data_IF_421600292498
#
_entry.id   IF_421600292498
#
_cell.length_a   1.000
_cell.length_b   1.000
_cell.length_c   1.000
_cell.angle_alpha   90.00
_cell.angle_beta   90.00
_cell.angle_gamma   90.00
#
_symmetry.space_group_name_H-M   'P 1'
#
loop_
_entity.id
_entity.type
_entity.pdbx_description
1 polymer ?
#
# COMPACT_ATOMS: atom_id res chain seq x y z
N UNK A 1 -11.44 6.29 -9.69
CA UNK A 1 -11.25 5.59 -7.77
C UNK A 1 -9.31 4.88 -7.99
N UNK A 2 -8.89 5.59 -7.47
CA UNK A 2 -7.24 5.11 -7.21
C UNK A 2 -7.28 3.66 -5.98
N UNK A 3 -6.27 2.91 -6.78
CA UNK A 3 -6.38 1.91 -5.61
C UNK A 3 -4.80 1.91 -5.18
N UNK A 4 -4.83 1.62 -3.91
CA UNK A 4 -3.45 2.12 -2.81
C UNK A 4 -3.37 0.41 -2.43
N UNK A 5 -2.54 -0.20 -2.47
CA UNK A 5 -2.51 -1.16 -1.60
C UNK A 5 -1.09 -1.55 -0.79
N UNK A 6 -0.82 -1.53 0.49
CA UNK A 6 0.36 -1.52 1.50
C UNK A 6 0.92 -3.00 1.36
N UNK A 7 1.49 -3.12 0.94
CA UNK A 7 2.18 -5.07 0.65
C UNK A 7 3.06 -4.72 2.04
N UNK A 8 3.14 -5.69 3.06
CA UNK A 8 3.61 -6.14 4.04
C UNK A 8 2.80 -6.66 5.40
N UNK A 9 3.82 -7.58 6.53
CA UNK A 9 3.65 -7.98 7.28
C UNK A 9 3.03 -7.31 8.23
N UNK A 10 2.63 -5.96 8.32
CA UNK A 10 2.29 -5.15 9.89
C UNK A 10 3.09 -4.56 10.88
N UNK A 11 4.63 -4.25 10.07
CA UNK A 11 5.68 -3.41 10.83
C UNK A 11 5.23 -2.38 10.88
N UNK A 12 5.55 -1.82 12.07
CA UNK A 12 5.24 -0.03 11.98
C UNK A 12 5.64 0.82 11.12
N UNK A 13 6.27 0.47 10.07
CA UNK A 13 6.97 1.78 8.59
C UNK A 13 5.34 1.04 7.54
N UNK A 14 4.87 0.02 7.70
CA UNK A 14 3.47 -0.60 6.85
C UNK A 14 2.64 0.31 7.51
N UNK A 15 2.24 0.75 8.81
CA UNK A 15 1.07 1.65 9.20
C UNK A 15 1.06 2.87 9.31
N UNK A 16 2.51 3.03 9.22
CA UNK A 16 3.13 4.20 9.09
C UNK A 16 2.90 5.04 7.27
N UNK A 17 3.33 4.08 6.40
CA UNK A 17 3.31 4.69 5.13
C UNK A 17 1.16 4.51 4.90
N UNK A 18 0.40 3.64 5.54
CA UNK A 18 -0.76 3.96 5.19
C UNK A 18 -1.45 4.86 5.84
N UNK A 19 -0.77 5.34 7.03
CA UNK A 19 -1.71 6.19 7.35
C UNK A 19 -0.92 8.10 6.55
N UNK A 20 0.20 8.15 6.43
CA UNK A 20 0.55 8.65 5.12
C UNK A 20 0.01 9.19 3.96
N UNK A 21 -0.59 7.81 3.38
CA UNK A 21 -1.18 7.61 2.45
C UNK A 21 -2.83 8.46 2.54
N UNK A 22 -3.49 7.06 3.51
CA UNK A 22 -4.54 8.18 3.62
C UNK A 22 -4.84 9.83 3.77
N UNK A 23 -3.68 10.29 4.55
CA UNK A 23 -3.63 11.69 4.80
C UNK A 23 -3.52 12.26 3.83
N UNK A 24 -2.30 12.18 2.61
CA UNK A 24 -2.42 12.61 1.47
C UNK A 24 -3.85 12.76 0.76
N UNK A 25 -3.90 11.09 0.49
CA UNK A 25 -5.13 10.98 -0.72
C UNK A 25 -6.32 12.24 0.00
N UNK A 26 -6.56 12.49 1.16
CA UNK A 26 -7.86 12.69 1.62
C UNK A 26 -7.41 14.65 1.81
N UNK A 27 -5.94 14.78 1.62
CA UNK A 27 -5.65 16.46 1.10
C UNK A 27 -5.45 16.78 0.09
N UNK A 28 -5.81 15.72 -0.91
CA UNK A 28 -5.27 16.10 -2.54
C UNK A 28 -6.88 15.88 -2.79
N UNK A 29 -8.56 15.26 -2.03
CA UNK A 29 -9.41 15.33 -2.48
C UNK A 29 -9.86 13.74 -3.42
N UNK A 30 -8.71 13.20 -3.64
CA UNK A 30 -8.59 12.01 -3.94
C UNK A 30 -9.45 10.91 -3.57
N UNK A 31 -10.25 10.40 -5.21
CA UNK A 31 -10.71 9.26 -4.07
C UNK A 31 -9.81 7.43 -4.22
N UNK A 32 -9.33 7.47 -3.19
CA UNK A 32 -8.29 6.22 -3.02
C UNK A 32 -8.90 5.19 -1.69
N UNK A 33 -9.24 4.39 -2.89
CA UNK A 33 -8.92 2.76 -1.67
C UNK A 33 -7.81 2.09 -1.04
N UNK A 34 -7.73 1.98 -0.10
CA UNK A 34 -6.68 1.88 1.06
C UNK A 34 -6.72 0.30 1.29
N UNK A 35 -6.14 -0.13 1.04
CA UNK A 35 -5.67 -1.91 1.30
C UNK A 35 -4.82 -2.99 1.95
N UNK A 36 -4.45 -3.42 2.55
CA UNK A 36 -3.31 -3.86 3.32
C UNK A 36 -3.45 -5.24 3.17
N UNK A 37 -2.17 -5.92 2.64
CA UNK A 37 -2.22 -7.12 1.95
C UNK A 37 -0.74 -7.39 2.73
N UNK A 38 -0.88 -8.72 3.83
CA UNK A 38 -0.21 -8.95 4.57
C UNK A 38 -0.03 -10.32 4.51
N UNK A 39 -0.35 -11.13 3.30
CA UNK A 39 0.11 -12.24 2.74
C UNK A 39 1.05 -12.45 2.02
N UNK A 40 2.09 -12.73 2.66
CA UNK A 40 3.21 -13.07 1.59
C UNK A 40 3.13 -13.60 0.09
N UNK A 41 2.39 -14.86 -0.03
CA UNK A 41 2.13 -15.05 -1.64
C UNK A 41 1.21 -14.06 -2.46
N UNK A 42 0.62 -13.21 -1.80
CA UNK A 42 0.30 -12.19 -2.34
C UNK A 42 1.31 -11.22 -3.07
N UNK A 43 1.88 -10.71 -1.84
CA UNK A 43 3.57 -9.65 -1.71
C UNK A 43 4.10 -9.99 -3.07
N UNK A 44 5.10 -11.55 -2.51
CA UNK A 44 5.55 -12.37 -4.18
C UNK A 44 5.04 -11.94 -5.41
N UNK A 45 3.36 -12.30 -5.68
CA UNK A 45 2.75 -11.93 -6.67
C UNK A 45 3.03 -11.02 -7.47
N UNK A 46 3.20 -9.62 -6.54
CA UNK A 46 3.53 -8.05 -7.27
C UNK A 46 5.09 -8.02 -7.37
N UNK A 47 6.26 -9.09 -7.31
CA UNK A 47 7.28 -9.22 -7.58
C UNK A 47 8.19 -8.09 -6.66
N UNK A 48 7.23 -8.05 -5.23
CA UNK A 48 7.98 -7.02 -4.00
C UNK A 48 9.33 -8.43 -3.72
N UNK A 49 10.71 -7.88 -3.73
CA UNK A 49 11.70 -8.98 -2.95
C UNK A 49 11.93 -8.36 -1.53
N UNK A 50 11.41 -7.19 -1.12
CA UNK A 50 11.82 -6.27 0.31
C UNK A 50 10.41 -5.36 0.57
N UNK A 51 9.62 -5.80 1.69
CA UNK A 51 8.44 -5.43 2.49
C UNK A 51 9.02 -4.19 3.34
N UNK A 52 8.62 -3.68 2.99
CA UNK A 52 7.18 -2.86 3.04
C UNK A 52 7.27 -2.27 1.21
N UNK A 53 6.55 -2.77 0.31
CA UNK A 53 5.82 -2.61 -0.31
C UNK A 53 4.56 -1.73 -0.89
N UNK A 54 4.75 -0.68 -1.51
CA UNK A 54 3.33 0.39 -1.85
C UNK A 54 3.05 0.07 -3.45
N UNK A 55 1.88 -0.01 -3.71
CA UNK A 55 1.01 -0.47 -4.95
C UNK A 55 0.07 0.64 -5.36
N UNK A 56 0.47 1.55 -6.14
CA UNK A 56 -0.95 2.62 -6.59
C UNK A 56 -1.34 2.19 -7.88
N UNK A 57 -2.60 1.92 -8.07
CA UNK A 57 -3.37 1.57 -9.20
C UNK A 57 -2.42 0.50 -10.23
N UNK A 58 -2.01 -0.89 -9.39
CA UNK A 58 -1.49 -1.95 -9.62
C UNK A 58 0.06 -1.80 -10.12
N UNK A 59 0.58 -0.67 -9.95
CA UNK A 59 1.60 -0.77 -9.98
C UNK A 59 2.61 -0.32 -9.03
N UNK A 60 3.64 -0.88 -8.63
CA UNK A 60 4.33 -1.36 -7.56
C UNK A 60 5.56 0.13 -7.72
N UNK A 61 5.17 0.79 -6.58
CA UNK A 61 6.62 1.79 -5.91
C UNK A 61 7.33 1.88 -5.02
#
# INVERSE_FOLDING_TARGET
MTTIKVLGPGCANCKRLEQIARREVEKLGLDAAIEKITDYGEIMAYGVMSTPGLVIDEKVV
#
